data_IF_368681359990
#
_entry.id   IF_368681359990
#
_cell.length_a   1.000
_cell.length_b   1.000
_cell.length_c   1.000
_cell.angle_alpha   90.00
_cell.angle_beta   90.00
_cell.angle_gamma   90.00
#
_symmetry.space_group_name_H-M   'P 1'
#
loop_
_entity.id
_entity.type
_entity.pdbx_description
1 polymer ?
#
# COMPACT_ATOMS: atom_id res chain seq x y z
N UNK A 1 -15.61 9.69 12.63
CA UNK A 1 -14.15 9.00 12.68
C UNK A 1 -13.36 8.04 13.66
N UNK A 2 -13.07 8.71 14.76
CA UNK A 2 -13.05 7.69 16.29
C UNK A 2 -13.62 6.76 16.72
N UNK A 3 -14.68 6.29 16.29
CA UNK A 3 -15.47 5.15 16.20
C UNK A 3 -14.79 4.03 15.51
N UNK A 4 -14.54 4.51 14.39
CA UNK A 4 -13.69 3.29 13.15
C UNK A 4 -12.62 3.28 13.16
N UNK A 5 -11.15 4.08 14.06
CA UNK A 5 -10.40 3.53 14.66
C UNK A 5 -10.33 3.43 15.81
N UNK A 6 -11.02 2.56 16.96
CA UNK A 6 -11.07 2.14 17.69
C UNK A 6 -12.07 0.62 17.20
N UNK A 7 -12.50 0.57 16.57
CA UNK A 7 -12.71 -0.83 15.77
C UNK A 7 -11.75 -1.95 15.72
N UNK A 8 -10.85 -0.78 14.58
CA UNK A 8 -9.86 -1.34 13.81
C UNK A 8 -8.64 -1.85 15.49
N UNK A 9 -8.55 -1.12 16.10
CA UNK A 9 -7.49 -1.03 17.58
C UNK A 9 -8.27 -2.35 18.47
N UNK A 10 -9.66 -2.85 17.82
CA UNK A 10 -9.76 -4.42 18.84
C UNK A 10 -8.96 -5.42 18.55
N UNK A 11 -8.95 -5.11 16.60
CA UNK A 11 -8.45 -6.49 15.97
C UNK A 11 -6.76 -6.28 16.26
N UNK A 12 -6.19 -5.23 16.36
CA UNK A 12 -4.64 -4.47 15.96
C UNK A 12 -3.95 -5.10 17.57
N UNK A 13 -5.14 -4.96 18.72
CA UNK A 13 -4.33 -5.36 20.24
C UNK A 13 -4.11 -6.74 20.25
N UNK A 14 -4.54 -7.39 19.43
CA UNK A 14 -4.14 -8.67 19.32
C UNK A 14 -2.64 -9.33 18.88
N UNK A 15 -1.91 -8.26 18.26
CA UNK A 15 -0.83 -8.71 17.80
C UNK A 15 0.26 -7.44 17.77
N UNK A 16 0.59 -7.33 19.38
CA UNK A 16 1.44 -5.79 19.65
C UNK A 16 2.74 -5.94 18.91
N UNK A 17 3.80 -7.21 18.87
CA UNK A 17 4.69 -7.79 18.27
C UNK A 17 4.98 -7.21 16.70
N UNK A 18 3.87 -7.62 16.21
CA UNK A 18 3.64 -7.34 14.76
C UNK A 18 3.77 -5.78 14.28
N UNK A 19 2.38 -5.34 15.09
CA UNK A 19 2.17 -3.72 15.25
C UNK A 19 3.43 -3.22 15.47
N UNK A 20 4.48 -3.14 16.28
CA UNK A 20 5.58 -2.80 16.44
C UNK A 20 6.70 -2.92 15.47
N UNK A 21 6.65 -3.96 15.09
CA UNK A 21 7.24 -4.86 14.17
C UNK A 21 7.34 -3.53 12.88
N UNK A 22 6.27 -3.38 12.65
CA UNK A 22 5.57 -2.54 11.10
C UNK A 22 5.89 -0.91 11.37
N UNK A 23 5.55 -0.54 12.96
CA UNK A 23 5.75 0.86 13.27
C UNK A 23 7.13 1.41 13.04
N UNK A 24 8.12 0.44 13.90
CA UNK A 24 9.54 0.63 13.95
C UNK A 24 10.08 0.56 13.30
N UNK A 25 10.51 -0.88 12.06
CA UNK A 25 11.57 -1.00 11.02
C UNK A 25 10.86 -0.57 10.14
N UNK A 26 9.60 0.31 9.60
CA UNK A 26 9.23 0.56 8.52
C UNK A 26 10.41 1.52 8.10
N UNK A 27 10.07 2.59 9.56
CA UNK A 27 11.06 3.88 8.89
C UNK A 27 12.56 3.46 8.59
N UNK A 28 12.82 2.83 9.42
CA UNK A 28 14.53 2.33 9.22
C UNK A 28 14.62 1.62 7.92
N UNK A 29 13.77 0.83 7.70
CA UNK A 29 14.30 0.22 6.09
C UNK A 29 13.94 1.29 4.69
N UNK A 30 13.19 2.41 5.26
CA UNK A 30 13.24 3.55 4.30
C UNK A 30 14.17 4.72 4.25
N UNK A 31 15.00 4.74 5.26
CA UNK A 31 16.29 5.28 5.76
C UNK A 31 17.45 4.56 4.73
N UNK A 32 17.21 3.20 5.36
CA UNK A 32 18.27 2.62 4.54
C UNK A 32 17.91 2.64 2.71
N UNK A 33 17.00 2.43 2.20
CA UNK A 33 16.71 2.42 0.87
C UNK A 33 17.05 3.81 0.16
N UNK A 34 16.63 4.65 1.23
CA UNK A 34 17.21 6.25 0.51
C UNK A 34 18.29 6.50 0.78
N UNK A 35 18.93 5.80 1.77
CA UNK A 35 20.69 6.13 1.56
C UNK A 35 21.50 5.21 1.15
N UNK A 36 21.02 4.17 -0.18
CA UNK A 36 21.81 3.36 -0.85
C UNK A 36 22.44 4.51 -1.84
N UNK A 37 21.69 5.29 -2.33
CA UNK A 37 22.08 6.36 -3.47
C UNK A 37 23.48 7.20 -3.02
N UNK A 38 23.58 7.46 -2.15
CA UNK A 38 24.80 7.62 -1.37
C UNK A 38 25.89 6.74 -1.38
N UNK A 39 25.78 5.91 -1.22
CA UNK A 39 27.02 4.99 -1.06
C UNK A 39 27.33 4.76 -2.27
N UNK A 40 26.34 4.60 -3.09
CA UNK A 40 26.95 4.75 -4.65
C UNK A 40 27.76 5.61 -5.35
N UNK A 41 27.40 7.02 -4.99
CA UNK A 41 27.97 8.57 -5.18
C UNK A 41 29.35 8.17 -4.75
N UNK A 42 29.52 7.55 -3.40
CA UNK A 42 30.91 7.78 -3.09
C UNK A 42 32.03 7.04 -3.52
N UNK A 43 31.25 5.77 -4.33
CA UNK A 43 31.95 4.91 -5.13
C UNK A 43 32.12 5.44 -6.09
N UNK A 44 31.52 5.88 -6.22
CA UNK A 44 31.66 6.93 -7.64
C UNK A 44 32.88 8.23 -7.72
N UNK A 45 32.42 8.78 -6.62
CA UNK A 45 33.71 10.29 -6.86
C UNK A 45 35.05 9.12 -6.34
N UNK A 46 35.39 8.67 -5.51
CA UNK A 46 36.49 7.40 -5.60
C UNK A 46 36.90 7.70 -6.32
N UNK A 47 36.40 6.65 -7.21
CA UNK A 47 36.82 6.07 -8.89
C UNK A 47 37.45 7.32 -9.59
N UNK A 48 36.67 8.24 -9.53
CA UNK A 48 36.92 9.18 -10.33
C UNK A 48 37.97 10.35 -9.70
N UNK A 49 37.87 10.54 -8.82
CA UNK A 49 39.26 11.39 -7.77
C UNK A 49 39.82 10.99 -7.11
N UNK A 50 39.94 9.87 -6.91
CA UNK A 50 40.75 9.15 -6.10
C UNK A 50 41.04 9.44 -4.44
N UNK A 51 40.17 10.05 -4.29
CA UNK A 51 40.24 10.97 -2.55
C UNK A 51 38.62 10.06 -2.28
N UNK A 52 39.07 9.90 -1.02
CA UNK A 52 37.02 10.11 -0.15
C UNK A 52 36.74 10.88 -0.34
N UNK A 53 34.85 11.12 -0.09
CA UNK A 53 34.89 12.72 -0.25
C UNK A 53 34.61 13.10 1.72
N UNK A 54 34.83 14.29 1.58
CA UNK A 54 34.50 15.27 3.42
C UNK A 54 33.58 15.10 3.73
N UNK A 55 32.66 13.72 3.40
CA UNK A 55 31.56 13.69 3.91
C UNK A 55 31.79 13.13 5.44
N UNK A 56 31.62 13.89 6.53
CA UNK A 56 32.03 12.81 7.86
C UNK A 56 31.25 11.20 7.91
N UNK A 57 30.37 10.55 7.05
CA UNK A 57 30.12 9.03 6.92
C UNK A 57 30.81 8.47 6.20
N UNK A 58 31.53 9.22 5.03
CA UNK A 58 32.08 8.18 4.25
C UNK A 58 33.66 8.05 4.85
N UNK A 59 33.99 9.42 5.18
CA UNK A 59 35.38 8.79 6.66
C UNK A 59 35.50 7.88 7.52
N UNK A 60 33.94 8.16 8.30
CA UNK A 60 33.43 6.66 9.05
C UNK A 60 33.38 5.57 8.81
N UNK A 61 32.70 5.26 7.46
CA UNK A 61 32.53 4.33 6.50
C UNK A 61 34.35 3.38 6.47
N UNK A 62 35.44 4.74 5.61
CA UNK A 62 36.46 4.34 5.45
C UNK A 62 37.19 3.86 6.28
N UNK A 63 36.91 4.65 7.85
CA UNK A 63 38.17 4.23 9.09
C UNK A 63 37.18 3.00 9.58
N UNK A 64 36.23 2.44 9.17
CA UNK A 64 35.87 0.89 9.72
C UNK A 64 36.45 0.28 8.55
N UNK A 65 36.53 0.20 7.23
CA UNK A 65 37.61 -0.47 6.38
C UNK A 65 39.04 -0.47 7.08
N UNK A 66 39.52 0.59 7.23
CA UNK A 66 40.56 0.64 7.94
C UNK A 66 41.02 -0.18 8.96
N UNK A 67 40.12 -0.11 10.01
CA UNK A 67 40.37 -1.25 11.15
C UNK A 67 40.38 -2.97 10.47
N UNK A 68 39.88 -3.21 9.58
CA UNK A 68 39.83 -4.59 9.13
C UNK A 68 40.97 -4.63 7.82
N UNK A 69 41.57 -3.47 7.59
CA UNK A 69 42.72 -3.97 6.59
C UNK A 69 42.71 -3.79 5.29
N UNK A 70 40.95 -3.46 5.31
CA UNK A 70 40.38 -3.03 3.44
C UNK A 70 40.66 -1.53 3.22
N UNK A 71 41.38 -1.11 2.14
CA UNK A 71 41.80 0.18 1.60
C UNK A 71 40.06 0.28 1.28
N UNK A 72 40.01 1.76 0.73
CA UNK A 72 38.97 2.21 -0.05
C UNK A 72 38.38 2.14 -0.83
N UNK A 73 38.73 1.30 -1.78
CA UNK A 73 38.62 1.04 -3.43
C UNK A 73 37.85 -0.28 -2.79
N UNK A 74 38.14 -1.33 -2.20
CA UNK A 74 37.31 -2.26 -1.37
C UNK A 74 36.69 -2.47 -1.12
N UNK A 75 36.62 -1.08 -0.02
CA UNK A 75 35.33 -1.39 1.34
C UNK A 75 34.06 -0.52 1.21
N UNK A 76 34.20 0.42 0.31
CA UNK A 76 32.93 1.12 -0.43
C UNK A 76 32.19 0.09 -1.23
N UNK A 77 32.53 -0.86 -2.07
CA UNK A 77 31.56 -1.36 -3.30
C UNK A 77 31.12 -2.39 -1.97
N UNK A 78 32.24 -2.92 -1.31
CA UNK A 78 31.55 -3.98 -0.35
C UNK A 78 30.43 -3.48 0.14
N UNK A 79 31.00 -2.39 1.14
CA UNK A 79 29.86 -1.88 1.81
C UNK A 79 29.10 -1.60 1.32
N UNK A 80 28.55 -1.40 -0.13
CA UNK A 80 26.87 -0.95 -0.76
C UNK A 80 26.38 -2.29 -0.93
N UNK A 81 27.34 -3.32 -1.58
CA UNK A 81 26.64 -4.58 -1.37
C UNK A 81 26.28 -5.37 0.03
N UNK A 82 26.55 -4.95 1.12
CA UNK A 82 26.11 -5.30 1.99
C UNK A 82 25.22 -4.67 2.94
N UNK A 83 25.21 -3.42 2.62
CA UNK A 83 24.19 -2.81 3.00
C UNK A 83 22.59 -3.00 2.44
N UNK A 84 23.07 -2.91 0.85
CA UNK A 84 22.31 -3.35 -0.02
C UNK A 84 21.30 -4.84 0.41
N UNK A 85 22.10 -6.05 0.75
CA UNK A 85 21.74 -7.03 1.53
C UNK A 85 20.93 -6.77 2.80
N UNK A 86 21.20 -6.08 3.41
CA UNK A 86 20.88 -5.73 4.77
C UNK A 86 19.55 -5.28 4.83
N UNK A 87 19.13 -4.05 3.77
CA UNK A 87 17.91 -3.35 3.43
C UNK A 87 17.11 -4.25 2.68
N UNK A 88 17.33 -5.03 1.94
CA UNK A 88 16.58 -6.22 1.33
C UNK A 88 16.19 -7.35 2.22
N UNK A 89 16.70 -7.77 3.05
CA UNK A 89 16.53 -8.67 3.66
C UNK A 89 15.48 -8.11 5.32
N UNK A 90 15.75 -6.71 5.03
CA UNK A 90 14.85 -5.88 5.91
C UNK A 90 13.64 -5.95 5.44
N UNK A 91 13.69 -5.26 4.34
CA UNK A 91 12.33 -5.30 3.58
C UNK A 91 11.53 -6.55 3.06
N UNK A 92 12.30 -7.59 3.25
CA UNK A 92 11.71 -8.82 3.27
C UNK A 92 10.86 -8.91 4.28
N UNK A 93 11.96 -8.73 5.41
CA UNK A 93 11.30 -9.35 6.99
C UNK A 93 9.93 -8.05 7.12
N UNK A 94 9.82 -6.46 6.70
CA UNK A 94 8.68 -5.98 7.14
C UNK A 94 7.80 -6.33 6.28
N UNK A 95 7.74 -6.86 4.64
CA UNK A 95 6.46 -7.33 3.91
C UNK A 95 6.45 -9.04 4.37
N UNK A 96 6.73 -9.70 5.11
CA UNK A 96 6.40 -10.71 5.48
C UNK A 96 5.75 -10.49 6.77
N UNK A 97 5.77 -10.13 7.68
CA UNK A 97 5.10 -9.25 9.13
C UNK A 97 3.92 -8.71 8.32
N UNK A 98 3.81 -7.91 7.34
CA UNK A 98 2.76 -7.25 6.91
C UNK A 98 1.84 -8.56 6.18
N UNK A 99 2.17 -9.55 5.61
CA UNK A 99 1.34 -10.26 5.00
C UNK A 99 1.17 -11.52 5.72
N UNK A 100 1.28 -11.54 6.99
CA UNK A 100 0.99 -12.07 8.19
C UNK A 100 0.03 -11.58 8.96
N UNK A 101 0.42 -10.22 8.62
CA UNK A 101 -1.03 -9.67 9.82
C UNK A 101 -1.88 -9.66 8.82
N UNK A 102 -2.17 -9.09 7.26
CA UNK A 102 -3.16 -9.10 6.75
C UNK A 102 -4.16 -10.66 6.68
N UNK A 103 -3.55 -11.67 6.62
CA UNK A 103 -4.05 -12.73 7.03
C UNK A 103 -4.88 -13.36 8.11
N UNK A 104 -4.08 -12.80 9.23
CA UNK A 104 -4.57 -12.73 10.49
C UNK A 104 -5.36 -12.16 11.29
N UNK A 105 -6.08 -10.70 10.44
CA UNK A 105 -6.97 -9.91 10.48
C UNK A 105 -7.53 -10.70 9.53
N UNK A 106 -7.63 -10.70 8.51
CA UNK A 106 -8.64 -11.57 7.53
C UNK A 106 -9.35 -12.32 8.32
N UNK A 107 -8.92 -13.72 8.64
CA UNK A 107 -9.14 -14.65 9.91
C UNK A 107 -10.10 -14.03 10.89
N UNK A 108 -9.60 -13.00 11.08
CA UNK A 108 -10.25 -13.16 12.39
C UNK A 108 -11.29 -12.38 12.52
N UNK A 109 -11.66 -11.07 11.74
CA UNK A 109 -12.73 -10.28 11.36
C UNK A 109 -13.37 -11.17 10.12
N UNK A 110 -13.59 -12.09 9.58
CA UNK A 110 -14.34 -13.37 9.20
C UNK A 110 -14.73 -14.94 10.31
N UNK A 111 -14.00 -15.29 10.95
CA UNK A 111 -14.32 -15.85 11.76
C UNK A 111 -15.69 -15.27 12.98
N UNK A 112 -15.13 -14.25 13.29
CA UNK A 112 -16.18 -13.74 14.32
C UNK A 112 -17.58 -13.40 13.70
N UNK A 113 -17.14 -13.05 12.58
CA UNK A 113 -18.72 -12.58 11.65
C UNK A 113 -19.19 -13.94 10.98
N UNK A 114 -18.66 -14.81 10.97
CA UNK A 114 -19.64 -16.21 10.86
C UNK A 114 -20.05 -16.91 11.87
N UNK A 115 -19.22 -16.90 13.59
CA UNK A 115 -19.69 -17.13 14.49
C UNK A 115 -21.03 -16.24 15.06
N UNK A 116 -20.94 -14.53 14.61
CA UNK A 116 -22.09 -14.22 15.32
C UNK A 116 -23.25 -14.33 14.07
N UNK A 117 -23.29 -14.73 12.83
CA UNK A 117 -24.20 -15.25 11.83
C UNK A 117 -24.50 -16.93 12.47
N UNK A 118 -24.19 -17.38 12.66
CA UNK A 118 -24.58 -18.68 12.77
C UNK A 118 -25.51 -18.73 14.13
N UNK A 119 -25.18 -17.94 15.04
CA UNK A 119 -25.94 -17.94 16.30
C UNK A 119 -27.76 -17.08 15.87
N UNK A 120 -27.58 -16.55 14.79
CA UNK A 120 -28.64 -16.17 14.37
C UNK A 120 -29.67 -17.21 14.03
N UNK A 121 -31.10 -17.40 14.69
CA UNK A 121 -32.19 -17.41 14.47
C UNK A 121 -32.98 -17.28 13.09
N UNK A 122 -34.03 -18.59 12.70
CA UNK A 122 -34.64 -18.62 11.47
C UNK A 122 -35.05 -17.04 10.43
N UNK A 123 -35.07 -16.24 11.17
CA UNK A 123 -35.79 -14.92 11.05
C UNK A 123 -34.73 -14.02 9.92
N UNK A 124 -33.71 -13.88 10.67
CA UNK A 124 -32.40 -13.54 9.87
C UNK A 124 -31.84 -14.52 8.77
N UNK A 125 -32.52 -15.96 8.10
CA UNK A 125 -32.11 -16.16 7.28
C UNK A 125 -33.60 -15.92 5.97
N UNK A 126 -34.41 -15.90 6.92
CA UNK A 126 -35.72 -15.18 6.20
C UNK A 126 -35.56 -14.08 5.40
N UNK A 127 -34.99 -13.05 6.06
CA UNK A 127 -34.87 -11.53 5.66
C UNK A 127 -33.71 -11.27 4.76
N UNK A 128 -32.70 -12.08 5.00
CA UNK A 128 -31.31 -11.60 3.78
C UNK A 128 -30.89 -12.83 3.44
N UNK A 129 -30.76 -13.27 1.84
CA UNK A 129 -30.63 -14.40 1.34
C UNK A 129 -28.91 -14.89 1.51
N UNK A 130 -28.94 -16.12 1.47
CA UNK A 130 -27.83 -16.67 1.63
C UNK A 130 -26.56 -16.46 1.04
N UNK A 131 -26.90 -16.33 -0.27
CA UNK A 131 -26.11 -15.73 -1.49
C UNK A 131 -25.20 -14.37 -0.92
N UNK A 132 -25.71 -13.50 -0.51
CA UNK A 132 -25.34 -11.83 0.08
C UNK A 132 -25.05 -12.43 1.50
N UNK A 133 -24.99 -13.08 2.08
CA UNK A 133 -24.29 -13.06 3.42
C UNK A 133 -22.48 -14.22 3.09
N UNK A 134 -22.79 -14.93 2.34
CA UNK A 134 -21.85 -15.37 1.63
C UNK A 134 -20.61 -14.70 0.47
N UNK A 135 -21.27 -13.88 -0.21
CA UNK A 135 -20.48 -12.73 -1.13
C UNK A 135 -20.10 -11.75 -0.37
N UNK A 136 -20.64 -11.26 1.39
CA UNK A 136 -20.25 -10.04 2.58
C UNK A 136 -18.99 -10.92 3.21
N UNK A 137 -18.86 -12.35 3.90
CA UNK A 137 -18.54 -12.76 4.08
C UNK A 137 -16.65 -13.32 3.43
N UNK A 138 -17.07 -13.26 2.04
CA UNK A 138 -15.73 -13.59 0.80
C UNK A 138 -15.50 -11.90 0.52
N UNK A 139 -16.26 -11.49 -0.20
CA UNK A 139 -15.79 -10.32 -1.27
C UNK A 139 -15.73 -8.83 -0.17
N UNK A 140 -16.25 -8.79 0.53
CA UNK A 140 -16.20 -7.53 1.56
C UNK A 140 -15.51 -7.59 2.55
N UNK A 141 -15.28 -8.98 3.50
CA UNK A 141 -13.84 -9.44 4.13
C UNK A 141 -13.21 -9.53 3.71
N UNK A 142 -12.85 -10.41 2.94
CA UNK A 142 -11.35 -10.81 2.55
C UNK A 142 -10.83 -9.84 1.11
N UNK A 143 -9.79 -9.85 1.09
CA UNK A 143 -9.50 -8.66 -0.04
C UNK A 143 -9.40 -7.22 0.51
N UNK A 144 -10.90 -6.41 0.69
CA UNK A 144 -11.07 -5.45 0.91
C UNK A 144 -11.06 -4.74 2.13
N UNK A 145 -11.68 -5.33 3.25
CA UNK A 145 -11.28 -4.40 4.75
C UNK A 145 -10.67 -5.44 5.48
N UNK A 146 -10.32 -6.36 5.35
CA UNK A 146 -9.26 -6.78 5.45
C UNK A 146 -7.31 -6.77 5.44
N UNK A 147 -7.45 -6.23 4.16
CA UNK A 147 -6.27 -5.94 3.62
C UNK A 147 -6.33 -4.33 3.87
N UNK A 148 -7.30 -3.64 3.86
CA UNK A 148 -7.58 -1.58 4.25
C UNK A 148 -7.02 -1.93 5.47
N UNK A 149 -7.74 -3.08 6.44
CA UNK A 149 -7.36 -2.93 7.54
C UNK A 149 -5.81 -3.36 7.86
N UNK A 150 -4.67 -3.78 7.41
CA UNK A 150 -3.51 -3.87 7.71
C UNK A 150 -2.95 -3.34 6.29
N UNK A 151 -2.44 -3.83 4.88
CA UNK A 151 -1.78 -3.16 3.81
C UNK A 151 -2.65 -1.46 3.35
N UNK A 152 -3.57 -1.39 3.35
CA UNK A 152 -3.89 -0.06 3.50
C UNK A 152 -3.36 1.20 4.14
N UNK A 153 -3.64 1.15 5.17
CA UNK A 153 -2.76 1.51 6.46
C UNK A 153 -1.29 1.32 6.49
N UNK A 154 -0.81 0.29 6.58
CA UNK A 154 0.64 0.72 6.32
C UNK A 154 1.52 0.67 5.03
N UNK A 155 0.78 1.06 4.27
CA UNK A 155 1.68 1.12 3.04
C UNK A 155 1.78 2.97 2.73
N UNK A 156 0.32 3.35 3.42
CA UNK A 156 0.22 4.88 2.95
C UNK A 156 1.26 5.48 4.32
N UNK A 157 1.76 4.82 5.47
CA UNK A 157 2.51 5.13 6.10
C UNK A 157 3.96 4.74 5.82
N UNK A 158 4.50 3.67 4.72
CA UNK A 158 5.44 3.51 4.12
C UNK A 158 5.70 4.56 2.93
N UNK A 159 4.87 5.17 2.44
CA UNK A 159 4.66 5.73 1.40
C UNK A 159 5.05 7.16 2.17
N UNK A 160 4.33 7.55 2.97
CA UNK A 160 5.18 9.24 3.69
C UNK A 160 6.35 9.17 4.65
N UNK A 161 6.65 7.69 5.23
CA UNK A 161 7.92 7.97 5.54
C UNK A 161 8.91 8.03 4.83
N UNK A 162 9.01 7.35 3.51
CA UNK A 162 9.52 6.85 2.13
C UNK A 162 10.08 8.71 1.56
N UNK A 163 8.89 9.17 1.19
CA UNK A 163 9.13 10.19 0.78
C UNK A 163 9.89 11.40 1.70
N UNK A 164 9.54 11.12 3.01
CA UNK A 164 10.22 12.59 4.01
C UNK A 164 11.77 11.87 4.12
N UNK A 165 11.75 10.84 4.21
CA UNK A 165 13.59 9.85 4.12
C UNK A 165 14.43 10.73 2.51
N UNK A 166 13.43 10.81 1.81
CA UNK A 166 13.95 10.64 0.11
C UNK A 166 14.41 12.47 0.14
N UNK A 167 13.24 13.36 0.78
CA UNK A 167 13.65 14.69 0.55
C UNK A 167 14.37 14.69 1.31
N UNK A 168 14.86 14.70 2.62
CA UNK A 168 16.32 14.58 3.80
C UNK A 168 17.00 14.60 3.01
N UNK A 169 17.44 13.41 2.22
CA UNK A 169 18.50 12.72 1.65
C UNK A 169 18.98 13.61 0.53
N UNK A 170 18.29 14.17 -0.50
CA UNK A 170 18.46 15.04 -1.59
C UNK A 170 18.56 16.09 -0.73
N UNK A 171 18.11 17.31 -0.07
CA UNK A 171 18.02 18.28 1.17
C UNK A 171 20.03 18.26 1.28
N UNK A 172 20.16 17.27 1.61
CA UNK A 172 21.36 17.27 2.79
C UNK A 172 22.50 17.05 1.46
N UNK A 173 22.25 16.71 0.18
CA UNK A 173 23.16 16.25 -0.78
C UNK A 173 23.55 17.62 -1.95
N UNK A 174 22.05 18.46 -2.45
CA UNK A 174 22.20 19.96 -3.07
C UNK A 174 20.78 20.18 -2.68
N UNK A 175 20.41 21.37 -2.09
CA UNK A 175 19.44 22.17 -1.50
C UNK A 175 18.71 22.52 -2.71
N UNK A 176 19.35 23.72 -3.95
CA UNK A 176 19.36 23.76 -5.20
C UNK A 176 18.80 22.76 -6.24
N UNK A 177 19.51 21.36 -6.54
CA UNK A 177 18.68 20.74 -7.23
C UNK A 177 17.88 20.21 -7.05
N UNK A 178 17.52 19.88 -5.41
CA UNK A 178 16.03 19.61 -5.01
C UNK A 178 14.93 20.13 -4.88
N UNK A 179 15.14 21.47 -4.93
CA UNK A 179 13.99 22.39 -5.24
C UNK A 179 13.42 22.10 -6.64
N UNK A 180 14.30 22.32 -7.86
CA UNK A 180 14.53 22.08 -9.08
C UNK A 180 13.60 20.77 -9.63
N UNK A 181 13.85 19.60 -8.62
CA UNK A 181 13.51 18.42 -9.32
C UNK A 181 12.30 18.13 -8.29
N UNK A 182 12.09 18.77 -6.72
CA UNK A 182 10.65 18.50 -5.75
C UNK A 182 9.99 19.60 -6.10
N UNK A 183 10.27 20.71 -7.17
CA UNK A 183 9.10 22.10 -7.13
C UNK A 183 7.97 21.59 -8.17
N UNK A 184 8.27 20.92 -9.30
CA UNK A 184 6.92 20.28 -10.27
C UNK A 184 6.59 19.30 -9.01
N UNK A 185 6.77 18.12 -8.23
CA UNK A 185 5.62 17.91 -7.21
C UNK A 185 4.55 18.21 -6.34
N UNK A 186 4.54 19.35 -6.00
CA UNK A 186 3.29 20.25 -5.43
C UNK A 186 2.09 20.26 -6.63
N UNK A 187 2.55 20.68 -7.84
CA UNK A 187 1.73 21.22 -9.24
C UNK A 187 1.13 19.62 -9.54
N UNK A 188 1.91 18.88 -9.76
CA UNK A 188 1.41 17.03 -9.82
C UNK A 188 -0.05 16.70 -8.98
N UNK A 189 0.90 17.33 -8.03
CA UNK A 189 -0.38 16.97 -6.39
C UNK A 189 -1.44 17.09 -6.66
N UNK A 190 -1.86 18.69 -6.79
CA UNK A 190 -2.97 19.73 -7.20
C UNK A 190 -3.21 19.06 -8.57
N UNK A 191 -2.95 18.94 -9.48
CA UNK A 191 -3.43 17.91 -10.96
C UNK A 191 -4.09 16.67 -10.30
N UNK A 192 -3.13 15.80 -9.75
CA UNK A 192 -4.19 14.69 -9.47
C UNK A 192 -5.53 14.77 -8.96
N UNK A 193 -5.01 15.34 -7.50
CA UNK A 193 -6.47 15.80 -7.15
C UNK A 193 -7.85 16.11 -8.13
N UNK A 194 -7.50 17.12 -8.69
CA UNK A 194 -8.43 17.81 -9.26
C UNK A 194 -8.86 16.66 -10.04
N UNK A 195 -7.97 16.12 -11.23
CA UNK A 195 -8.26 14.88 -12.02
C UNK A 195 -9.06 13.58 -11.35
N UNK A 196 -8.52 13.33 -10.06
CA UNK A 196 -9.51 12.25 -9.09
C UNK A 196 -10.95 12.30 -8.96
N UNK A 197 -11.02 13.76 -8.47
CA UNK A 197 -12.08 14.15 -8.05
C UNK A 197 -13.31 14.14 -9.46
N UNK A 198 -12.92 14.53 -10.24
CA UNK A 198 -13.22 14.67 -11.64
C UNK A 198 -13.48 13.40 -12.36
N UNK A 199 -12.60 12.02 -12.20
CA UNK A 199 -13.19 11.24 -12.15
C UNK A 199 -14.20 9.68 -11.53
N UNK A 200 -13.90 10.52 -10.20
CA UNK A 200 -14.90 9.56 -9.50
C UNK A 200 -16.09 10.48 -10.02
N UNK A 201 -16.59 11.48 -9.93
CA UNK A 201 -18.04 11.68 -10.06
C UNK A 201 -18.48 11.25 -12.20
N UNK A 202 -17.86 11.12 -12.64
CA UNK A 202 -17.68 10.35 -14.30
C UNK A 202 -18.44 9.09 -14.13
N UNK A 203 -16.98 8.28 -12.70
CA UNK A 203 -17.53 7.00 -12.42
C UNK A 203 -18.71 6.62 -11.99
N UNK A 204 -19.15 7.07 -11.32
CA UNK A 204 -20.83 7.61 -10.10
C UNK A 204 -21.53 7.65 -11.21
N UNK A 205 -21.95 8.59 -12.35
CA UNK A 205 -22.04 8.97 -13.26
C UNK A 205 -22.69 7.42 -14.41
N UNK A 206 -21.26 7.13 -14.52
CA UNK A 206 -21.23 6.12 -15.20
C UNK A 206 -21.89 4.18 -14.82
N UNK A 207 -21.79 4.34 -13.18
CA UNK A 207 -22.29 3.09 -12.77
C UNK A 207 -23.84 3.11 -12.65
N UNK A 208 -24.71 4.41 -12.56
CA UNK A 208 -25.91 4.78 -12.37
C UNK A 208 -26.45 4.37 -13.91
N UNK A 209 -26.26 4.90 -14.57
CA UNK A 209 -25.86 3.90 -16.29
C UNK A 209 -25.92 2.68 -16.64
N UNK A 210 -25.38 1.58 -15.94
CA UNK A 210 -24.98 0.45 -16.18
C UNK A 210 -25.91 -0.07 -15.21
N UNK A 211 -26.01 0.60 -14.35
CA UNK A 211 -27.49 0.26 -13.09
C UNK A 211 -28.98 0.43 -13.60
N UNK A 212 -28.94 0.96 -14.29
CA UNK A 212 -30.43 1.16 -15.05
C UNK A 212 -30.84 0.67 -16.62
N UNK A 213 -29.20 0.21 -16.48
CA UNK A 213 -29.56 -0.63 -18.21
C UNK A 213 -29.35 -2.23 -18.31
N UNK A 214 -28.77 -2.57 -16.83
CA UNK A 214 -29.11 -3.81 -16.55
C UNK A 214 -30.68 -3.95 -15.85
N UNK A 215 -31.33 -3.37 -15.03
CA UNK A 215 -32.44 -3.97 -14.15
C UNK A 215 -33.39 -3.57 -15.74
N UNK A 216 -33.26 -3.23 -16.77
CA UNK A 216 -34.11 -3.28 -17.91
C UNK A 216 -33.71 -4.81 -18.67
N UNK A 217 -32.45 -4.99 -18.66
CA UNK A 217 -32.17 -5.93 -19.24
C UNK A 217 -32.85 -7.56 -18.27
N UNK A 218 -32.99 -7.48 -16.78
CA UNK A 218 -33.33 -8.13 -15.95
C UNK A 218 -34.66 -8.32 -16.18
N UNK A 219 -35.76 -7.32 -16.17
CA UNK A 219 -36.64 -6.91 -16.45
C UNK A 219 -36.87 -7.99 -17.75
N UNK A 220 -36.41 -7.36 -19.14
CA UNK A 220 -36.63 -8.29 -20.34
C UNK A 220 -36.28 -9.84 -20.37
N UNK A 221 -35.55 -10.35 -19.06
CA UNK A 221 -35.20 -11.96 -19.46
C UNK A 221 -36.02 -12.27 -18.30
N UNK A 222 -36.51 -11.65 -17.48
CA UNK A 222 -37.82 -12.87 -16.72
C UNK A 222 -39.26 -12.80 -17.43
N UNK A 223 -39.00 -11.34 -17.68
CA UNK A 223 -40.26 -11.28 -18.90
C UNK A 223 -40.43 -12.07 -20.28
N UNK A 224 -39.66 -12.73 -20.70
CA UNK A 224 -39.13 -12.79 -22.00
C UNK A 224 -39.91 -13.34 -22.65
N UNK A 225 -41.15 -14.34 -22.09
CA UNK A 225 -42.27 -14.73 -22.58
C UNK A 225 -43.45 -14.21 -23.32
N UNK A 226 -43.42 -12.95 -22.18
CA UNK A 226 -44.22 -11.53 -22.30
C UNK A 226 -43.89 -11.39 -23.87
N UNK A 227 -42.29 -10.32 -23.67
CA UNK A 227 -41.83 -9.52 -24.64
C UNK A 227 -42.15 -10.96 -26.54
N UNK A 228 -41.82 -11.63 -26.19
CA UNK A 228 -42.02 -12.30 -27.27
C UNK A 228 -43.64 -12.63 -27.27
N UNK A 229 -44.93 -12.66 -26.49
CA UNK A 229 -46.14 -13.04 -27.06
C UNK A 229 -46.44 -11.57 -28.01
N UNK A 230 -45.75 -11.07 -27.21
CA UNK A 230 -46.55 -9.60 -27.51
C UNK A 230 -45.50 -8.82 -29.12
N UNK A 231 -45.08 -9.79 -29.54
CA UNK A 231 -43.80 -9.09 -30.25
C UNK A 231 -42.90 -7.60 -30.45
N UNK A 232 -42.33 -7.44 -29.34
CA UNK A 232 -42.05 -6.23 -28.76
C UNK A 232 -40.48 -6.26 -28.69
N UNK A 233 -40.05 -7.14 -29.11
CA UNK A 233 -38.51 -7.68 -29.56
C UNK A 233 -37.94 -6.19 -29.77
N UNK A 234 -38.63 -5.81 -30.93
CA UNK A 234 -37.90 -4.46 -31.83
C UNK A 234 -37.54 -3.07 -30.58
N UNK A 235 -38.95 -2.96 -29.99
CA UNK A 235 -38.88 -2.10 -28.60
C UNK A 235 -38.03 -2.31 -28.14
N UNK A 236 -37.88 -3.14 -27.53
CA UNK A 236 -36.67 -3.46 -26.24
C UNK A 236 -35.27 -3.04 -27.00
N UNK A 237 -35.05 -2.99 -28.03
CA UNK A 237 -33.97 -2.72 -28.51
C UNK A 237 -33.29 -1.35 -29.01
N UNK A 238 -34.23 -0.67 -28.37
CA UNK A 238 -34.03 0.94 -28.83
C UNK A 238 -33.71 1.55 -27.57
#
# INVERSE_FOLDING_TARGET
>A
MLDKIKWFWKYYRHFPYVLAVLILLTPVQAMLQAYLPRLMQFSIDYVKDGKVPENSIALWAVGLGERYGLGPDRFLPLAFILLGVVAFCLYAFVQGHRAWMNRRLDWAIRQKSFDDITTKGPDFFNKFRTGDIVTRLTDDIDGKLSWFACSGIFRLYEAITMVIFVLIMMLSINPWLTLLTAGPLPVMIFIFFRSSKLLHKRYDDLQTKISSFTAVMEACFSGIRVVKSYVQTKAQQS
#
